data_IF_767924893937
#
_entry.id   IF_767924893937
#
_cell.length_a   1.000
_cell.length_b   1.000
_cell.length_c   1.000
_cell.angle_alpha   90.00
_cell.angle_beta   90.00
_cell.angle_gamma   90.00
#
_symmetry.space_group_name_H-M   'P 1'
#
loop_
_entity.id
_entity.type
_entity.pdbx_description
1 polymer ?
#
# COMPACT_ATOMS: atom_id res chain seq x y z
N UNK A 1 -14.21 14.73 15.48
CA UNK A 1 -13.78 13.58 16.25
C UNK A 1 -15.18 12.92 14.94
N UNK A 2 -14.47 11.76 14.83
CA UNK A 2 -15.84 11.12 13.85
C UNK A 2 -15.74 9.75 14.65
N UNK A 3 -14.72 8.86 15.19
CA UNK A 3 -14.61 7.59 15.65
C UNK A 3 -14.08 7.35 16.81
N UNK A 4 -14.38 8.31 18.23
CA UNK A 4 -14.61 8.11 19.90
C UNK A 4 -12.81 7.79 19.68
N UNK A 5 -11.93 8.12 19.31
CA UNK A 5 -10.42 7.43 19.52
C UNK A 5 -9.87 8.08 20.39
N UNK A 6 -9.47 7.74 21.72
CA UNK A 6 -9.26 8.47 22.47
C UNK A 6 -7.75 8.40 23.17
N UNK A 7 -6.73 6.87 22.35
CA UNK A 7 -5.12 7.02 22.43
C UNK A 7 -4.74 6.77 20.72
N UNK A 8 -3.15 7.36 21.28
CA UNK A 8 -2.42 7.09 20.14
C UNK A 8 -2.16 5.54 19.33
N UNK A 9 -2.84 4.48 20.07
CA UNK A 9 -2.39 3.39 19.69
C UNK A 9 -3.76 3.18 19.02
N UNK A 10 -4.85 3.53 19.26
CA UNK A 10 -5.90 3.41 18.04
C UNK A 10 -6.05 4.18 16.47
N UNK A 11 -5.61 5.15 16.88
CA UNK A 11 -5.44 6.45 16.11
C UNK A 11 -4.83 5.11 15.22
N UNK A 12 -3.17 4.84 15.55
CA UNK A 12 -1.93 4.32 14.80
C UNK A 12 -2.42 3.37 14.31
N UNK A 13 -3.27 2.28 15.14
CA UNK A 13 -3.93 0.78 14.65
C UNK A 13 -4.83 0.84 13.52
N UNK A 14 -6.04 1.76 13.54
CA UNK A 14 -7.15 2.53 12.80
C UNK A 14 -6.22 2.43 11.40
N UNK A 15 -5.38 3.56 11.07
CA UNK A 15 -4.87 4.22 9.92
C UNK A 15 -4.31 3.03 9.71
N UNK A 16 -2.95 2.61 10.11
CA UNK A 16 -2.74 1.53 9.99
C UNK A 16 -3.32 0.28 8.71
N UNK A 17 -4.01 -0.22 9.32
CA UNK A 17 -5.22 -1.38 9.22
C UNK A 17 -5.48 -0.94 8.16
N UNK A 18 -6.43 0.17 7.94
CA UNK A 18 -7.18 0.58 6.37
C UNK A 18 -5.88 0.85 5.25
N UNK A 19 -4.76 1.40 5.40
CA UNK A 19 -4.04 1.28 4.66
C UNK A 19 -3.16 0.45 4.16
N UNK A 20 -2.91 -1.08 5.24
CA UNK A 20 -2.67 -2.12 4.99
C UNK A 20 -4.30 -3.31 4.08
N UNK A 21 -5.06 -2.93 4.22
CA UNK A 21 -5.84 -3.36 3.87
C UNK A 21 -5.76 -2.84 2.31
N UNK A 22 -6.33 -1.36 2.32
CA UNK A 22 -6.00 -0.88 1.02
C UNK A 22 -5.31 -1.19 0.32
N UNK A 23 -3.88 -1.35 0.41
CA UNK A 23 -2.69 -2.14 -0.12
C UNK A 23 -2.61 -3.21 -0.39
N UNK A 24 -3.53 -4.07 0.24
CA UNK A 24 -3.45 -5.55 -0.21
C UNK A 24 -4.32 -5.33 -0.92
N UNK A 25 -5.57 -4.88 -1.55
CA UNK A 25 -6.71 -4.98 -2.41
C UNK A 25 -5.81 -4.41 -3.62
N UNK A 26 -5.50 -3.00 -3.37
CA UNK A 26 -4.39 -2.72 -5.11
C UNK A 26 -3.44 -3.73 -5.32
N UNK A 27 -2.60 -4.27 -4.73
CA UNK A 27 -1.64 -5.58 -4.76
C UNK A 27 -2.28 -6.90 -5.24
N UNK A 28 -3.44 -7.34 -5.38
CA UNK A 28 -4.14 -8.79 -5.48
C UNK A 28 -5.20 -8.60 -6.67
N UNK A 29 -6.05 -7.30 -6.47
CA UNK A 29 -7.01 -7.36 -7.53
C UNK A 29 -6.38 -6.37 -8.49
N UNK A 30 -5.62 -5.02 -8.41
CA UNK A 30 -5.54 -4.06 -9.81
C UNK A 30 -4.23 -4.51 -10.07
N UNK A 31 -3.15 -5.15 -9.47
CA UNK A 31 -1.72 -5.72 -10.07
C UNK A 31 -1.78 -6.71 -10.75
N UNK A 32 -2.15 -7.44 -9.63
CA UNK A 32 -2.14 -9.40 -10.68
C UNK A 32 -3.39 -10.00 -11.38
N UNK A 33 -4.66 -9.51 -11.17
CA UNK A 33 -5.86 -10.20 -11.43
C UNK A 33 -6.02 -8.83 -12.66
N UNK A 34 -6.08 -7.62 -12.37
CA UNK A 34 -6.87 -6.44 -13.67
C UNK A 34 -5.65 -6.18 -14.33
N UNK A 35 -4.29 -5.84 -14.36
CA UNK A 35 -3.50 -5.72 -14.77
C UNK A 35 -2.62 -6.38 -15.35
N UNK A 36 -2.63 -7.24 -14.78
CA UNK A 36 -2.31 -8.84 -15.19
C UNK A 36 -2.99 -9.82 -16.35
N UNK A 37 -4.25 -10.13 -16.27
CA UNK A 37 -5.26 -10.60 -17.10
C UNK A 37 -5.73 -9.75 -18.22
N UNK A 38 -5.95 -8.07 -17.77
CA UNK A 38 -6.58 -7.59 -18.74
C UNK A 38 -5.52 -7.37 -20.08
N UNK A 39 -6.26 -7.73 -21.05
CA UNK A 39 -5.61 -6.94 -22.78
C UNK A 39 -5.06 -5.56 -22.69
N UNK A 40 -5.63 -4.94 -22.02
CA UNK A 40 -5.75 -3.11 -22.07
C UNK A 40 -4.84 -2.67 -21.94
N UNK A 41 -3.61 -3.58 -21.00
CA UNK A 41 -2.09 -2.83 -20.31
C UNK A 41 -0.85 -3.55 -22.08
N UNK A 42 -1.97 -4.28 -22.88
CA UNK A 42 -0.34 -5.14 -23.50
C UNK A 42 -0.17 -3.79 -24.57
N UNK A 43 1.09 -3.77 -24.37
CA UNK A 43 1.50 -2.69 -25.94
C UNK A 43 2.11 -3.44 -26.85
N UNK A 44 1.37 -3.42 -27.57
CA UNK A 44 1.52 -3.95 -28.64
C UNK A 44 3.22 -3.98 -29.89
N UNK A 45 3.15 -4.82 -29.95
CA UNK A 45 4.97 -4.92 -30.25
C UNK A 45 6.30 -5.24 -29.21
N UNK A 46 6.25 -5.26 -27.99
CA UNK A 46 7.06 -6.09 -27.12
C UNK A 46 6.55 -6.99 -26.59
N UNK A 47 5.32 -7.88 -26.73
CA UNK A 47 4.91 -8.61 -26.12
C UNK A 47 5.93 -9.71 -25.28
N UNK A 48 7.53 -9.99 -26.51
CA UNK A 48 8.72 -10.90 -26.10
C UNK A 48 9.38 -10.72 -25.00
N UNK A 49 9.30 -9.12 -24.32
CA UNK A 49 10.22 -9.06 -23.31
C UNK A 49 8.89 -9.05 -21.77
N UNK A 50 8.19 -9.81 -22.09
CA UNK A 50 7.45 -10.17 -20.86
C UNK A 50 8.23 -11.26 -20.15
N UNK A 51 8.74 -11.08 -18.95
CA UNK A 51 8.00 -10.44 -17.93
C UNK A 51 8.85 -8.64 -17.98
N UNK A 52 8.17 -7.37 -18.43
CA UNK A 52 8.47 -6.21 -18.28
C UNK A 52 9.53 -5.93 -17.05
N UNK A 53 9.00 -6.29 -15.36
CA UNK A 53 9.24 -5.96 -14.22
C UNK A 53 10.30 -7.38 -13.57
N UNK A 54 11.44 -7.43 -13.51
CA UNK A 54 12.04 -8.88 -12.27
C UNK A 54 11.46 -9.04 -11.48
N UNK A 55 11.20 -9.88 -10.99
CA UNK A 55 10.51 -10.66 -9.69
C UNK A 55 10.98 -9.67 -8.33
N UNK A 56 12.29 -9.90 -8.90
CA UNK A 56 13.29 -9.02 -7.65
C UNK A 56 12.67 -7.70 -7.21
N UNK A 57 12.65 -7.13 -8.45
CA UNK A 57 11.99 -5.49 -8.40
C UNK A 57 10.89 -5.35 -8.07
N UNK A 58 9.75 -6.18 -8.12
CA UNK A 58 8.29 -6.38 -7.71
C UNK A 58 8.37 -6.25 -6.29
N UNK A 59 9.01 -7.72 -5.37
CA UNK A 59 9.57 -7.68 -4.40
C UNK A 59 9.91 -6.58 -3.22
N UNK A 60 11.34 -5.88 -3.84
CA UNK A 60 11.66 -4.57 -3.50
C UNK A 60 10.33 -3.82 -3.21
N UNK A 61 10.20 -3.30 -4.21
CA UNK A 61 8.79 -1.76 -4.58
C UNK A 61 8.03 -2.46 -3.40
N UNK A 62 7.53 -3.97 -3.23
CA UNK A 62 6.76 -4.56 -2.24
C UNK A 62 6.97 -4.32 -0.91
N UNK A 63 8.50 -4.28 -0.54
CA UNK A 63 8.69 -4.09 0.71
C UNK A 63 8.86 -2.70 1.28
N UNK A 64 9.36 -2.19 0.46
CA UNK A 64 9.40 -0.53 0.46
C UNK A 64 8.06 0.31 0.73
N UNK A 65 7.08 -0.54 0.07
CA UNK A 65 5.24 0.38 0.09
C UNK A 65 5.11 0.13 1.43
N UNK A 66 5.27 -1.25 2.29
CA UNK A 66 4.18 -1.38 3.25
C UNK A 66 5.16 -1.13 4.16
N UNK A 67 6.80 -0.49 4.46
CA UNK A 67 7.48 -0.09 5.22
C UNK A 67 7.30 1.13 5.04
N UNK A 68 7.28 1.90 4.04
CA UNK A 68 6.56 3.60 3.77
C UNK A 68 5.39 3.38 4.37
N UNK A 69 4.65 2.87 4.11
CA UNK A 69 2.90 2.83 4.94
C UNK A 69 2.78 2.89 6.31
N UNK A 70 4.32 1.82 6.99
CA UNK A 70 4.18 2.05 8.15
C UNK A 70 5.03 2.87 9.07
N UNK A 71 5.46 3.60 8.84
CA UNK A 71 6.66 5.08 8.65
C UNK A 71 5.69 5.88 8.57
N UNK A 72 4.34 6.44 7.72
CA UNK A 72 3.74 6.94 7.69
C UNK A 72 2.47 7.23 8.55
N UNK A 73 2.03 5.86 8.80
CA UNK A 73 1.16 5.66 9.98
C UNK A 73 1.74 6.30 11.53
N UNK A 74 2.97 5.75 11.58
CA UNK A 74 3.45 5.56 12.59
C UNK A 74 3.90 7.51 13.10
N UNK A 75 4.35 8.07 12.07
CA UNK A 75 4.82 9.36 12.19
C UNK A 75 2.91 10.92 12.29
N UNK A 76 2.26 9.73 11.48
CA UNK A 76 0.85 10.60 11.82
C UNK A 76 0.04 10.59 13.05
N UNK A 77 0.79 9.63 13.52
CA UNK A 77 0.16 8.99 15.01
C UNK A 77 0.73 9.69 15.61
N UNK A 78 1.81 10.01 15.58
CA UNK A 78 2.97 10.60 15.99
C UNK A 78 2.77 12.04 16.58
N UNK A 79 2.44 12.77 15.68
CA UNK A 79 2.41 13.70 15.51
C UNK A 79 0.66 14.50 16.24
N UNK A 80 -0.27 13.21 15.99
CA UNK A 80 -1.62 13.48 16.67
C UNK A 80 -1.50 13.32 18.48
N UNK A 81 -1.02 12.15 18.78
CA UNK A 81 -0.53 12.48 20.29
C UNK A 81 0.27 13.61 20.83
N UNK A 82 0.82 13.95 20.13
CA UNK A 82 2.07 15.02 20.65
C UNK A 82 1.20 16.51 20.18
N UNK A 83 0.43 16.52 19.65
CA UNK A 83 -1.01 17.79 19.32
C UNK A 83 -2.12 17.62 20.14
N UNK A 84 -2.53 16.14 20.72
CA UNK A 84 -3.27 16.06 22.06
C UNK A 84 -2.53 15.99 22.98
N UNK A 85 -1.67 16.62 23.62
CA UNK A 85 -1.11 17.05 24.36
C UNK A 85 -1.47 18.40 24.94
#
# INVERSE_FOLDING_TARGET
MINGMRGFFEGFWQMFAILSIVNLIDRLLIDEYWVGHTKAWEIPGTEDMKPYINKKDKFCKWLMGTAGFAVFSAALAGIMSLLMK
#
